data_IF_887099371586
#
_entry.id   IF_887099371586
#
_cell.length_a   1.000
_cell.length_b   1.000
_cell.length_c   1.000
_cell.angle_alpha   90.00
_cell.angle_beta   90.00
_cell.angle_gamma   90.00
#
_symmetry.space_group_name_H-M   'P 1'
#
loop_
_entity.id
_entity.type
_entity.pdbx_description
1 polymer ?
#
# COMPACT_ATOMS: atom_id res chain seq x y z
N UNK A 1 -61.04 38.98 22.26
CA UNK A 1 -59.86 38.11 21.77
C UNK A 1 -58.57 38.38 22.48
N UNK A 2 -58.15 36.73 22.55
CA UNK A 2 -56.74 36.07 23.08
C UNK A 2 -56.09 36.61 24.23
N UNK A 3 -55.90 36.85 25.15
CA UNK A 3 -55.11 37.10 26.07
C UNK A 3 -54.55 35.27 26.50
N UNK A 4 -53.66 35.25 25.57
CA UNK A 4 -52.66 33.69 25.84
C UNK A 4 -51.50 34.33 27.02
N UNK A 5 -51.59 34.51 27.93
CA UNK A 5 -49.54 34.94 28.79
C UNK A 5 -49.15 33.65 28.93
N UNK A 6 -48.05 33.76 28.24
CA UNK A 6 -47.63 32.77 28.10
C UNK A 6 -46.49 32.61 29.37
N UNK A 7 -46.79 31.86 30.13
CA UNK A 7 -45.87 31.57 31.56
C UNK A 7 -44.65 31.22 31.28
N UNK A 8 -44.24 32.28 30.96
CA UNK A 8 -42.54 32.23 30.80
C UNK A 8 -42.06 31.79 31.91
N UNK A 9 -41.69 30.47 31.94
CA UNK A 9 -41.19 29.62 33.03
C UNK A 9 -39.63 29.65 32.25
N UNK A 10 -39.25 30.49 33.05
CA UNK A 10 -37.41 30.73 32.84
C UNK A 10 -35.88 29.63 33.19
N UNK A 11 -35.68 29.21 32.75
CA UNK A 11 -34.36 28.38 33.40
C UNK A 11 -34.15 28.61 34.09
N UNK A 12 -33.59 28.02 35.26
CA UNK A 12 -33.34 28.25 36.86
C UNK A 12 -31.95 27.97 36.48
N UNK A 13 -31.18 29.06 37.37
CA UNK A 13 -29.37 28.64 37.22
C UNK A 13 -29.18 27.85 37.87
N UNK A 14 -29.44 26.75 38.26
CA UNK A 14 -29.33 25.47 38.96
C UNK A 14 -29.17 24.30 37.53
N UNK A 15 -30.20 24.74 36.70
CA UNK A 15 -30.58 23.62 35.86
C UNK A 15 -29.68 24.11 34.43
N UNK A 16 -29.34 25.47 33.97
CA UNK A 16 -28.46 25.72 33.33
C UNK A 16 -26.98 25.31 33.02
N UNK A 17 -26.27 25.17 34.86
CA UNK A 17 -25.14 25.02 35.18
C UNK A 17 -24.88 23.16 35.16
N UNK A 18 -26.08 22.18 35.45
CA UNK A 18 -26.18 21.43 35.30
C UNK A 18 -25.93 20.66 33.90
N UNK A 19 -27.06 21.40 32.79
CA UNK A 19 -26.64 21.31 31.52
C UNK A 19 -25.06 21.24 30.81
N UNK A 20 -24.87 22.60 31.00
CA UNK A 20 -23.11 22.70 30.90
C UNK A 20 -22.53 21.60 31.42
N UNK A 21 -22.55 21.31 32.37
CA UNK A 21 -22.01 20.09 33.25
C UNK A 21 -21.97 18.69 32.33
N UNK A 22 -22.80 18.37 32.14
CA UNK A 22 -23.83 17.28 30.72
C UNK A 22 -22.84 17.62 29.87
N UNK A 23 -23.00 18.19 29.15
CA UNK A 23 -22.45 18.90 27.61
C UNK A 23 -20.96 18.90 27.61
N UNK A 24 -20.51 19.00 28.41
CA UNK A 24 -19.23 19.23 28.88
C UNK A 24 -18.37 17.48 29.10
N UNK A 25 -19.16 16.97 29.87
CA UNK A 25 -18.61 15.53 30.08
C UNK A 25 -19.04 14.92 28.84
N UNK A 26 -20.16 14.92 27.53
CA UNK A 26 -20.76 14.48 26.54
C UNK A 26 -19.45 14.78 25.58
N UNK A 27 -18.66 15.79 25.74
CA UNK A 27 -18.37 16.48 24.38
C UNK A 27 -16.66 15.91 24.60
N UNK A 28 -15.54 15.98 25.92
CA UNK A 28 -15.35 15.06 25.84
C UNK A 28 -14.54 13.75 25.24
N UNK A 29 -15.51 13.13 25.98
CA UNK A 29 -16.28 11.33 25.06
C UNK A 29 -16.20 11.53 23.77
N UNK A 30 -16.92 12.07 22.76
CA UNK A 30 -17.27 12.73 21.45
C UNK A 30 -15.94 12.92 20.82
N UNK A 31 -15.44 13.90 21.33
CA UNK A 31 -13.72 14.28 20.95
C UNK A 31 -13.04 12.69 20.61
N UNK A 32 -12.33 11.99 21.83
CA UNK A 32 -12.16 10.71 21.89
C UNK A 32 -12.06 9.70 20.55
N UNK A 33 -13.79 9.49 20.86
CA UNK A 33 -14.40 8.58 20.19
C UNK A 33 -14.09 8.69 17.86
N UNK A 34 -14.13 10.78 18.25
CA UNK A 34 -14.00 11.14 16.81
C UNK A 34 -12.57 10.36 16.79
N UNK A 35 -11.49 11.05 17.24
CA UNK A 35 -10.17 10.95 17.21
C UNK A 35 -9.51 9.44 16.45
N UNK A 36 -10.40 8.34 17.68
CA UNK A 36 -9.74 7.10 17.51
C UNK A 36 -10.81 7.07 15.83
N UNK A 37 -11.37 7.01 15.89
CA UNK A 37 -12.73 6.77 14.48
C UNK A 37 -11.34 6.80 13.58
N UNK A 38 -11.08 7.99 13.27
CA UNK A 38 -9.89 8.99 12.43
C UNK A 38 -8.94 8.51 12.35
N UNK A 39 -8.60 7.38 12.97
CA UNK A 39 -6.93 6.67 13.23
C UNK A 39 -7.18 5.57 12.44
N UNK A 40 -8.32 4.85 12.70
CA UNK A 40 -8.78 3.71 12.04
C UNK A 40 -8.64 3.90 10.62
N UNK A 41 -9.43 4.85 10.04
CA UNK A 41 -10.28 5.18 9.10
C UNK A 41 -8.72 5.69 8.00
N UNK A 42 -7.49 6.11 8.55
CA UNK A 42 -6.29 6.52 7.76
C UNK A 42 -5.53 4.77 8.00
N UNK A 43 -5.43 4.02 8.81
CA UNK A 43 -4.74 2.98 8.84
C UNK A 43 -5.35 2.04 7.59
N UNK A 44 -6.74 2.14 7.45
CA UNK A 44 -7.53 1.43 6.65
C UNK A 44 -7.45 1.92 5.05
N UNK A 45 -7.39 3.41 4.93
CA UNK A 45 -7.17 3.47 3.52
C UNK A 45 -6.00 3.63 3.21
N UNK A 46 -4.63 3.86 3.88
CA UNK A 46 -3.11 3.63 3.88
C UNK A 46 -3.07 2.01 3.18
N UNK A 47 -3.33 1.04 3.93
CA UNK A 47 -3.62 -0.43 3.73
C UNK A 47 -4.10 -0.89 2.89
N UNK A 48 -5.49 -0.18 2.29
CA UNK A 48 -6.26 -0.29 1.02
C UNK A 48 -4.90 0.27 -0.23
N UNK A 49 -4.49 1.29 -0.29
CA UNK A 49 -3.46 2.02 -0.87
C UNK A 49 -2.41 1.35 -1.29
N UNK A 50 -1.50 0.81 -0.28
CA UNK A 50 -0.75 0.11 -0.55
C UNK A 50 -0.87 -1.06 -1.20
N UNK A 51 -2.09 -2.09 -0.76
CA UNK A 51 -2.46 -3.24 -1.94
C UNK A 51 -3.43 -2.80 -3.45
N UNK A 52 -3.95 -1.49 -3.65
CA UNK A 52 -4.32 -1.17 -4.62
C UNK A 52 -2.84 -1.02 -5.67
N UNK A 53 -1.79 -0.08 -5.34
CA UNK A 53 -0.35 -0.11 -5.82
C UNK A 53 0.16 -1.43 -5.79
N UNK A 54 -0.04 -1.97 -5.11
CA UNK A 54 0.85 -3.97 -5.43
C UNK A 54 0.18 -4.45 -6.43
N UNK A 55 -1.14 -4.33 -6.92
CA UNK A 55 -1.81 -4.24 -7.83
C UNK A 55 -1.94 -3.78 -9.29
N UNK A 56 -1.45 -2.97 -9.09
CA UNK A 56 -1.16 -1.56 -10.05
C UNK A 56 0.08 -2.06 -10.70
N UNK A 57 0.99 -2.34 -9.60
CA UNK A 57 2.51 -2.62 -10.05
C UNK A 57 2.70 -4.18 -10.86
N UNK A 58 1.53 -5.00 -10.74
CA UNK A 58 1.35 -6.52 -10.81
C UNK A 58 0.91 -6.13 -12.43
N UNK A 59 -0.43 -5.49 -12.44
CA UNK A 59 -0.92 -5.28 -13.52
C UNK A 59 0.35 -4.48 -14.93
N UNK A 60 0.77 -3.60 -14.33
CA UNK A 60 1.67 -2.95 -14.84
C UNK A 60 3.19 -4.08 -15.99
N UNK A 61 3.55 -4.57 -15.11
CA UNK A 61 3.94 -6.19 -15.24
C UNK A 61 3.50 -6.65 -16.48
N UNK A 62 2.59 -6.80 -16.30
CA UNK A 62 1.75 -8.28 -16.94
C UNK A 62 1.51 -7.23 -18.71
N UNK A 63 0.63 -6.39 -17.94
CA UNK A 63 0.17 -5.83 -19.50
C UNK A 63 1.06 -4.42 -20.12
N UNK A 64 2.40 -4.20 -19.15
CA UNK A 64 3.09 -2.96 -19.75
C UNK A 64 2.23 -1.95 -19.25
N UNK A 65 2.96 -0.80 -19.84
CA UNK A 65 2.10 0.48 -19.89
C UNK A 65 1.00 0.57 -20.90
N UNK A 66 -0.16 0.41 -20.06
CA UNK A 66 -1.53 0.26 -21.10
C UNK A 66 -1.54 1.62 -21.52
N UNK A 67 -0.94 2.21 -22.38
CA UNK A 67 -1.26 3.53 -23.96
C UNK A 67 -1.72 2.21 -24.74
N UNK A 68 -3.09 2.67 -25.25
CA UNK A 68 -4.28 1.53 -25.89
C UNK A 68 -3.28 0.93 -26.63
N UNK A 69 -1.93 1.30 -27.43
CA UNK A 69 -1.16 0.42 -28.46
C UNK A 69 -1.09 -0.78 -28.53
N UNK A 70 -1.27 -1.34 -27.10
CA UNK A 70 -0.78 -3.31 -27.06
C UNK A 70 -1.64 -4.15 -27.45
N UNK A 71 -2.92 -3.21 -27.40
CA UNK A 71 -4.41 -4.23 -27.78
C UNK A 71 -4.59 -4.43 -29.17
N UNK A 72 -4.39 -2.59 -29.86
CA UNK A 72 -3.98 -2.54 -31.16
C UNK A 72 -2.67 -3.53 -32.30
N UNK A 73 -1.54 -3.48 -31.04
CA UNK A 73 -0.31 -4.68 -31.57
C UNK A 73 -1.22 -5.83 -31.30
N UNK A 74 -1.96 -6.64 -30.48
CA UNK A 74 -2.29 -8.19 -30.31
C UNK A 74 -3.10 -8.28 -31.25
N UNK A 75 -4.41 -7.55 -32.00
CA UNK A 75 -5.10 -7.20 -33.18
C UNK A 75 -4.16 -7.48 -34.28
N UNK A 76 -3.07 -6.87 -34.13
CA UNK A 76 -1.73 -6.95 -35.61
C UNK A 76 -0.85 -7.89 -35.47
N UNK A 77 -0.85 -8.54 -34.68
CA UNK A 77 0.26 -9.77 -34.42
C UNK A 77 -0.94 -10.76 -34.82
N UNK A 78 -2.18 -11.04 -34.49
CA UNK A 78 -3.23 -12.11 -35.04
C UNK A 78 -3.46 -11.87 -36.63
N UNK A 79 -2.83 -10.77 -37.86
CA UNK A 79 -2.95 -10.89 -39.16
C UNK A 79 -3.87 -9.66 -39.76
N UNK A 80 -3.35 -8.55 -38.94
CA UNK A 80 -4.22 -7.20 -38.97
C UNK A 80 -3.33 -6.16 -40.29
N UNK A 81 -2.13 -6.75 -40.57
CA UNK A 81 -1.99 -5.79 -41.96
C UNK A 81 -0.71 -5.43 -41.59
N UNK A 82 -0.11 -4.53 -42.56
CA UNK A 82 1.78 -4.56 -42.49
C UNK A 82 1.82 -3.00 -41.89
N UNK A 83 2.59 -3.33 -41.25
CA UNK A 83 2.70 -1.64 -39.92
C UNK A 83 4.62 -1.53 -40.23
N UNK A 84 5.19 -0.61 -40.22
CA UNK A 84 6.37 0.15 -40.24
C UNK A 84 6.38 -0.10 -38.65
N UNK A 85 7.72 -0.32 -38.44
CA UNK A 85 8.53 -0.85 -37.40
C UNK A 85 8.26 -0.08 -36.15
N UNK A 86 7.75 -0.67 -35.68
CA UNK A 86 6.50 -0.10 -34.45
C UNK A 86 8.01 -0.25 -33.44
N UNK A 87 8.55 1.12 -32.80
CA UNK A 87 9.62 0.83 -31.61
C UNK A 87 8.84 -0.10 -30.27
N UNK A 88 9.14 -1.09 -30.08
CA UNK A 88 9.08 -2.16 -29.08
C UNK A 88 9.62 -1.51 -27.85
N UNK A 89 8.84 -0.31 -27.17
CA UNK A 89 8.76 -0.05 -25.72
C UNK A 89 9.40 -1.37 -24.74
N UNK A 90 10.60 -0.45 -24.33
CA UNK A 90 11.59 -1.47 -23.74
C UNK A 90 10.40 -2.14 -22.66
N UNK A 91 10.15 -3.72 -22.28
CA UNK A 91 9.57 -4.33 -21.54
C UNK A 91 9.94 -3.66 -19.84
N UNK A 92 9.03 -3.81 -19.18
CA UNK A 92 9.71 -2.92 -18.03
C UNK A 92 9.64 -3.99 -16.69
N UNK A 93 9.99 -4.34 -15.26
CA UNK A 93 9.92 -4.94 -14.24
C UNK A 93 9.09 -4.21 -13.26
N UNK A 94 8.34 -3.79 -12.83
CA UNK A 94 7.80 -3.19 -11.45
C UNK A 94 7.89 -3.44 -9.79
N UNK A 95 8.01 -2.48 -8.97
CA UNK A 95 8.45 -3.57 -7.80
C UNK A 95 7.78 -2.52 -6.86
N UNK A 96 8.13 -3.10 -5.43
CA UNK A 96 8.29 -2.31 -3.92
C UNK A 96 9.33 -2.27 -3.33
N UNK A 97 9.77 -1.45 -2.31
CA UNK A 97 10.75 -1.11 -1.94
C UNK A 97 10.68 -1.10 -0.41
N UNK A 98 10.93 -1.48 0.15
CA UNK A 98 11.05 -1.04 1.86
C UNK A 98 11.85 -0.68 2.69
N UNK A 99 12.35 0.71 2.35
CA UNK A 99 13.70 1.14 3.09
C UNK A 99 13.40 1.04 4.34
N UNK A 100 14.49 0.53 5.52
CA UNK A 100 14.50 0.86 6.48
C UNK A 100 15.09 2.13 6.80
N UNK A 101 14.41 3.02 8.30
CA UNK A 101 14.53 4.14 8.53
C UNK A 101 14.12 4.38 9.99
N UNK A 102 14.98 5.14 10.44
CA UNK A 102 14.58 5.43 11.86
C UNK A 102 13.12 5.18 12.29
N UNK A 103 12.67 4.41 13.32
CA UNK A 103 11.77 4.30 13.84
C UNK A 103 10.21 3.34 12.81
N UNK A 104 10.62 2.95 11.73
CA UNK A 104 10.08 2.14 10.58
C UNK A 104 10.50 1.72 9.46
N UNK A 105 9.88 1.76 8.12
CA UNK A 105 10.37 1.68 6.86
C UNK A 105 9.27 2.53 6.12
N UNK A 106 9.90 3.20 5.22
CA UNK A 106 9.71 3.71 3.90
C UNK A 106 8.84 2.76 2.61
N UNK A 107 8.14 2.99 2.15
CA UNK A 107 7.82 2.18 0.59
C UNK A 107 7.97 3.18 -0.42
N UNK A 108 8.63 2.61 -1.42
CA UNK A 108 9.01 3.57 -2.33
C UNK A 108 8.70 2.22 -3.93
N UNK A 109 8.05 2.73 -4.54
CA UNK A 109 7.88 1.98 -5.75
C UNK A 109 9.18 2.31 -6.92
N UNK A 110 9.62 0.82 -7.70
CA UNK A 110 10.01 1.08 -8.74
C UNK A 110 10.17 0.56 -9.77
N UNK A 111 11.13 0.99 -11.06
CA UNK A 111 10.66 0.43 -11.93
C UNK A 111 12.16 -0.15 -13.09
N UNK A 112 12.31 -1.18 -13.07
CA UNK A 112 13.58 -1.56 -13.99
C UNK A 112 13.43 -1.88 -15.06
N UNK A 113 14.44 -1.83 -16.29
CA UNK A 113 14.25 -2.51 -17.71
C UNK A 113 14.26 -4.40 -17.59
N UNK A 114 13.41 -4.82 -18.25
CA UNK A 114 13.38 -6.54 -18.68
C UNK A 114 14.37 -6.36 -19.94
N UNK A 115 15.52 -7.82 -19.37
CA UNK A 115 16.30 -8.01 -20.58
C UNK A 115 15.78 -9.25 -21.04
N UNK A 116 14.85 -9.58 -22.10
CA UNK A 116 14.83 -10.66 -22.90
C UNK A 116 16.16 -11.94 -23.32
N UNK A 117 17.06 -11.42 -22.92
CA UNK A 117 17.90 -12.13 -23.07
C UNK A 117 18.06 -13.31 -22.67
N UNK A 118 18.51 -14.43 -23.32
CA UNK A 118 18.78 -16.17 -22.61
C UNK A 118 20.17 -16.32 -22.68
N UNK A 119 20.39 -16.70 -21.31
CA UNK A 119 21.36 -17.18 -21.54
C UNK A 119 21.32 -18.44 -20.89
N UNK A 120 22.55 -19.14 -20.77
CA UNK A 120 22.22 -21.09 -20.55
C UNK A 120 23.32 -21.16 -19.18
N UNK A 121 22.14 -21.42 -18.10
CA UNK A 121 22.45 -21.28 -16.77
C UNK A 121 22.45 -22.95 -16.70
N UNK A 122 23.86 -23.22 -16.53
CA UNK A 122 24.52 -24.94 -16.54
C UNK A 122 24.11 -25.51 -14.50
N UNK A 123 23.55 -24.77 -14.13
CA UNK A 123 23.30 -25.25 -12.48
C UNK A 123 21.62 -26.33 -12.69
N UNK A 124 21.20 -25.31 -13.47
CA UNK A 124 19.93 -25.83 -13.71
C UNK A 124 19.36 -26.87 -15.20
N UNK A 125 20.38 -26.70 -15.87
CA UNK A 125 20.67 -27.51 -17.29
C UNK A 125 19.49 -26.76 -18.01
N UNK A 126 18.89 -25.02 -18.50
CA UNK A 126 18.54 -24.92 -18.74
C UNK A 126 18.33 -23.37 -19.63
N UNK A 127 17.77 -23.15 -20.37
CA UNK A 127 18.10 -21.77 -20.77
C UNK A 127 16.92 -20.84 -20.59
N UNK A 128 17.16 -19.63 -19.66
CA UNK A 128 16.87 -19.02 -18.68
C UNK A 128 16.93 -17.68 -19.54
N UNK A 129 15.73 -16.72 -18.77
CA UNK A 129 16.17 -15.01 -19.58
C UNK A 129 16.66 -14.50 -17.89
N UNK A 130 17.04 -13.70 -18.73
CA UNK A 130 17.90 -12.10 -17.91
C UNK A 130 17.13 -11.93 -16.92
N UNK A 131 15.92 -11.56 -17.69
CA UNK A 131 14.65 -10.81 -17.19
C UNK A 131 14.76 -9.22 -16.36
N UNK A 132 14.79 -8.96 -15.37
CA UNK A 132 14.96 -7.76 -14.41
C UNK A 132 16.45 -7.75 -14.07
N UNK A 133 17.63 -8.82 -14.37
CA UNK A 133 18.71 -8.51 -13.91
C UNK A 133 18.49 -8.67 -12.22
N UNK A 134 19.55 -8.23 -11.60
CA UNK A 134 19.77 -8.37 -10.41
C UNK A 134 19.67 -6.86 -9.76
N UNK A 135 18.98 -6.72 -8.10
CA UNK A 135 18.57 -5.80 -7.83
C UNK A 135 19.93 -4.79 -7.18
N UNK A 136 19.87 -3.51 -8.07
CA UNK A 136 21.27 -2.20 -7.53
C UNK A 136 20.60 -1.17 -7.39
N UNK A 137 20.44 -0.92 -6.00
CA UNK A 137 19.80 0.26 -5.67
C UNK A 137 20.02 1.51 -6.48
N UNK A 138 21.38 1.08 -7.00
CA UNK A 138 22.37 2.63 -7.77
C UNK A 138 21.65 2.78 -9.46
N UNK A 139 21.21 1.45 -9.47
CA UNK A 139 20.65 1.66 -11.17
C UNK A 139 19.24 1.77 -11.32
N UNK A 140 18.33 1.64 -9.81
CA UNK A 140 17.16 1.65 -9.57
C UNK A 140 16.22 2.75 -9.61
N UNK A 141 15.77 3.21 -10.56
CA UNK A 141 14.71 5.08 -10.25
C UNK A 141 13.80 4.10 -9.05
N UNK A 142 13.48 5.16 -7.97
CA UNK A 142 12.53 4.79 -6.55
C UNK A 142 11.75 6.01 -7.02
N UNK A 143 10.78 5.87 -6.50
CA UNK A 143 9.65 6.78 -6.58
C UNK A 143 9.00 6.67 -5.08
N UNK A 144 9.04 7.67 -4.35
CA UNK A 144 8.12 7.39 -3.32
C UNK A 144 6.54 7.29 -3.19
N UNK A 145 6.35 6.54 -2.22
CA UNK A 145 4.93 6.17 -2.53
C UNK A 145 4.22 7.42 -1.50
N UNK A 146 3.09 7.95 -1.96
CA UNK A 146 2.05 8.86 -1.10
C UNK A 146 1.54 8.47 -0.09
N UNK A 147 1.72 8.16 1.02
CA UNK A 147 1.65 8.04 2.35
C UNK A 147 0.90 9.18 3.00
N UNK A 148 0.00 9.01 4.10
CA UNK A 148 -0.14 10.53 5.21
C UNK A 148 0.84 9.77 6.13
N UNK A 149 1.50 11.30 6.44
CA UNK A 149 2.70 11.40 7.41
C UNK A 149 2.01 10.46 8.55
N UNK A 150 1.02 10.56 9.09
CA UNK A 150 0.70 10.00 10.48
C UNK A 150 0.40 8.14 10.30
N UNK A 151 0.89 7.93 9.56
CA UNK A 151 0.72 6.47 9.34
C UNK A 151 2.63 5.86 8.53
N UNK A 152 2.31 4.87 9.38
CA UNK A 152 4.07 3.92 9.34
C UNK A 152 4.21 2.85 8.79
N UNK A 153 4.86 2.22 8.45
CA UNK A 153 5.13 0.91 8.28
C UNK A 153 6.10 1.06 9.22
N UNK A 154 5.78 0.17 10.71
CA UNK A 154 6.49 -0.52 11.95
C UNK A 154 7.87 -1.46 11.37
N UNK A 155 7.06 -2.74 11.30
CA UNK A 155 7.60 -3.50 10.64
C UNK A 155 7.34 -4.26 9.37
N UNK A 156 8.52 -4.86 8.84
CA UNK A 156 8.71 -6.12 7.50
C UNK A 156 9.02 -6.98 7.97
N UNK A 157 7.81 -8.09 7.94
CA UNK A 157 9.06 -9.52 8.59
C UNK A 157 7.92 -10.37 8.01
N UNK A 158 9.05 -11.39 7.90
CA UNK A 158 8.32 -12.74 7.05
C UNK A 158 8.47 -14.00 8.16
N UNK A 159 7.97 -15.25 7.86
CA UNK A 159 8.01 -16.28 8.97
C UNK A 159 9.05 -16.37 9.75
N UNK A 160 10.99 -15.95 8.88
CA UNK A 160 11.82 -16.14 9.76
C UNK A 160 12.12 -15.25 10.65
N UNK A 161 11.13 -13.93 10.67
CA UNK A 161 11.73 -12.82 11.23
C UNK A 161 11.60 -11.60 10.79
N UNK A 162 11.91 -10.51 11.34
CA UNK A 162 11.59 -9.15 11.18
C UNK A 162 13.35 -9.06 10.14
N UNK A 163 12.48 -8.56 8.72
CA UNK A 163 13.39 -8.44 7.81
C UNK A 163 14.13 -7.18 7.88
N UNK A 164 15.40 -6.87 7.39
CA UNK A 164 15.69 -5.96 6.88
C UNK A 164 15.36 -4.72 5.31
N UNK A 165 16.43 -4.21 5.04
CA UNK A 165 15.67 -3.71 3.61
C UNK A 165 15.05 -4.95 2.82
N UNK A 166 13.98 -5.01 2.12
CA UNK A 166 12.86 -5.88 1.43
C UNK A 166 12.26 -5.34 0.21
N UNK A 167 12.65 -6.06 -0.96
CA UNK A 167 11.82 -5.71 -1.99
C UNK A 167 10.81 -6.83 -2.59
N UNK A 168 9.92 -6.40 -3.06
CA UNK A 168 9.06 -7.12 -4.30
C UNK A 168 9.43 -6.94 -5.76
N UNK A 169 9.63 -7.47 -6.13
CA UNK A 169 9.60 -7.11 -8.10
C UNK A 169 8.33 -8.74 -8.86
N UNK A 170 7.40 -7.90 -9.71
CA UNK A 170 6.52 -8.26 -10.67
C UNK A 170 7.64 -8.49 -11.71
N UNK A 171 7.96 -10.24 -12.52
CA UNK A 171 8.24 -10.01 -13.40
C UNK A 171 7.28 -10.04 -14.84
N UNK A 172 7.40 -9.53 -16.00
CA UNK A 172 6.68 -9.61 -17.24
C UNK A 172 7.11 -10.98 -18.03
N UNK A 173 6.29 -11.39 -18.86
CA UNK A 173 4.68 -11.41 -18.80
C UNK A 173 3.89 -11.50 -17.87
N UNK A 174 4.59 -12.58 -17.29
CA UNK A 174 3.49 -12.77 -16.29
C UNK A 174 2.60 -12.91 -15.39
N UNK A 175 3.37 -11.17 -14.79
CA UNK A 175 3.30 -10.45 -13.31
C UNK A 175 4.04 -11.54 -12.33
N UNK A 176 4.53 -12.65 -12.74
CA UNK A 176 5.11 -13.72 -11.43
C UNK A 176 6.08 -12.58 -10.22
N UNK A 177 5.75 -12.63 -9.19
CA UNK A 177 6.62 -12.14 -8.17
C UNK A 177 7.63 -12.68 -7.48
N UNK A 178 8.55 -11.75 -7.37
CA UNK A 178 9.77 -12.32 -7.05
C UNK A 178 10.25 -11.39 -5.69
N UNK A 179 10.89 -11.87 -4.75
CA UNK A 179 11.44 -11.44 -4.02
C UNK A 179 12.63 -11.37 -3.57
N UNK A 180 13.34 -10.73 -2.16
CA UNK A 180 14.35 -11.24 -1.78
C UNK A 180 14.54 -11.63 -0.01
N UNK A 181 14.53 -12.79 -0.32
CA UNK A 181 13.98 -13.57 0.98
C UNK A 181 13.46 -15.14 0.61
N UNK A 182 13.72 -15.94 1.14
CA UNK A 182 13.33 -17.39 1.40
C UNK A 182 11.42 -17.96 1.84
N UNK A 183 10.70 -16.98 2.13
CA UNK A 183 9.50 -17.08 2.65
C UNK A 183 8.36 -16.57 1.65
N UNK A 184 7.29 -17.92 1.69
CA UNK A 184 6.12 -17.38 1.29
C UNK A 184 5.45 -16.40 1.42
N UNK A 185 5.88 -15.81 2.10
CA UNK A 185 4.46 -14.77 2.84
C UNK A 185 5.37 -13.64 3.57
N UNK A 186 5.36 -12.24 3.65
CA UNK A 186 5.46 -11.14 3.45
C UNK A 186 4.53 -10.50 4.97
N UNK A 187 5.02 -10.28 5.61
CA UNK A 187 3.86 -9.15 6.28
C UNK A 187 4.68 -7.49 6.97
N UNK A 188 3.48 -6.68 6.65
CA UNK A 188 3.90 -5.17 6.82
C UNK A 188 3.16 -4.92 7.65
N UNK A 189 3.62 -4.32 8.92
CA UNK A 189 2.26 -4.11 10.06
C UNK A 189 2.44 -2.38 9.76
N UNK A 190 1.68 -1.77 9.31
CA UNK A 190 0.93 -0.17 9.71
C UNK A 190 0.59 0.27 11.28
N UNK A 191 1.22 1.22 11.81
CA UNK A 191 1.28 1.81 12.83
C UNK A 191 0.79 3.67 13.08
N UNK A 192 0.31 4.30 13.23
CA UNK A 192 -0.25 5.45 13.27
C UNK A 192 0.85 5.77 14.41
N UNK A 193 1.48 6.85 13.76
CA UNK A 193 2.45 7.99 14.61
C UNK A 193 2.19 8.64 15.42
N UNK A 194 2.83 8.14 16.44
CA UNK A 194 2.47 8.99 18.24
C UNK A 194 2.24 10.22 18.11
N UNK A 195 1.33 11.37 18.30
CA UNK A 195 1.54 12.52 19.31
C UNK A 195 2.19 11.93 20.60
N UNK A 196 3.21 12.55 21.02
CA UNK A 196 3.80 11.87 22.26
C UNK A 196 3.03 12.03 23.27
N UNK A 197 2.79 11.06 24.27
CA UNK A 197 1.73 10.61 25.66
C UNK A 197 0.95 10.12 25.40
N UNK A 198 0.26 9.66 24.54
CA UNK A 198 -1.05 8.44 24.70
C UNK A 198 -0.62 7.30 24.70
N UNK A 199 -1.57 6.23 25.73
CA UNK A 199 -1.38 5.14 26.41
C UNK A 199 -1.95 3.91 24.89
N UNK A 200 -1.10 3.43 24.31
CA UNK A 200 -0.99 2.27 23.58
C UNK A 200 -2.63 1.27 23.62
N UNK A 201 -3.38 2.12 23.10
CA UNK A 201 -4.74 0.88 22.20
C UNK A 201 -4.15 1.22 20.66
N UNK A 202 -2.99 0.56 20.13
CA UNK A 202 -2.55 0.91 18.71
C UNK A 202 -3.46 -0.07 18.01
N UNK A 203 -4.75 0.11 17.83
CA UNK A 203 -5.29 -0.03 16.08
C UNK A 203 -4.29 -0.65 14.85
N UNK A 204 -3.97 -1.45 14.68
CA UNK A 204 -2.70 -1.59 13.87
C UNK A 204 -3.58 -2.78 12.26
N UNK A 205 -2.87 -2.15 11.19
CA UNK A 205 -2.91 -2.71 10.32
C UNK A 205 -1.72 -3.90 9.76
N UNK A 206 -2.24 -5.33 9.10
CA UNK A 206 -1.31 -6.04 9.14
C UNK A 206 -1.70 -6.40 7.18
N UNK A 207 -0.80 -5.98 6.70
CA UNK A 207 -0.61 -6.62 4.91
C UNK A 207 -0.03 -7.72 4.53
N UNK A 208 -0.66 -8.49 4.38
CA UNK A 208 -0.10 -10.18 4.10
C UNK A 208 0.14 -10.05 2.45
N UNK A 209 1.10 -10.27 2.57
CA UNK A 209 1.73 -10.25 0.76
C UNK A 209 1.77 -11.77 0.62
N UNK A 210 0.93 -12.52 -0.03
CA UNK A 210 1.07 -14.03 -0.39
C UNK A 210 1.88 -14.03 -1.98
N UNK A 211 3.02 -14.50 -1.64
CA UNK A 211 4.46 -14.41 -2.60
C UNK A 211 3.91 -15.29 -3.41
N UNK A 212 3.71 -16.57 -3.36
CA UNK A 212 2.76 -17.42 -4.61
C UNK A 212 1.57 -17.51 -5.02
N UNK A 213 1.29 -16.93 -4.65
CA UNK A 213 -0.10 -16.40 -5.57
C UNK A 213 0.05 -15.23 -6.22
N UNK A 214 1.09 -14.36 -5.74
CA UNK A 214 1.13 -12.88 -6.20
C UNK A 214 -0.16 -11.85 -5.55
N UNK A 215 -0.65 -12.27 -4.40
CA UNK A 215 -2.14 -11.45 -3.85
C UNK A 215 -1.36 -10.93 -2.18
N UNK A 216 -2.47 -9.87 -2.31
CA UNK A 216 -2.14 -9.03 -0.90
C UNK A 216 -3.44 -9.07 -0.15
N UNK A 217 -3.82 -8.86 0.94
CA UNK A 217 -4.43 -8.94 1.88
C UNK A 217 -4.52 -8.03 3.06
N UNK A 218 -5.58 -7.39 3.56
CA UNK A 218 -5.62 -6.77 4.77
C UNK A 218 -5.96 -7.38 5.78
N UNK A 219 -5.22 -7.36 6.85
CA UNK A 219 -5.76 -8.75 8.22
C UNK A 219 -6.13 -7.25 9.65
N UNK A 220 -6.87 -7.61 10.42
CA UNK A 220 -7.24 -6.33 11.06
C UNK A 220 -6.79 -7.19 12.30
N UNK A 221 -5.40 -6.34 12.92
CA UNK A 221 -5.13 -6.69 14.72
C UNK A 221 -6.06 -6.37 15.19
N UNK A 222 -7.11 -6.74 16.15
CA UNK A 222 -7.93 -6.59 17.49
C UNK A 222 -6.84 -6.27 18.40
#
# INVERSE_FOLDING_TARGET
MFKNVLKKNGFTLVEILMVLAIVAVLGTLAVGGYVQYRKSVLLDLTADEIVSRFYELKSKSQYGYVDGKRFEQIVDELGGGAVEAVEIKPVKCHGIYFSPVAGGFEIKTFVQNFSGEKYYEKAVDAWIYRGCGGFFASEIHFEDMEMDEAVKVRSVYDSGGVSGAFYLRFMPPDGRLEQFGGSNKLFAELDYDRVDGEKNNSQKRIIEFDLTNGNATIQKKS
#
